data_IF_584602616478
#
_entry.id   IF_584602616478
#
_cell.length_a   1.000
_cell.length_b   1.000
_cell.length_c   1.000
_cell.angle_alpha   90.00
_cell.angle_beta   90.00
_cell.angle_gamma   90.00
#
_symmetry.space_group_name_H-M   'P 1'
#
loop_
_entity.id
_entity.type
_entity.pdbx_description
1 polymer ?
#
# COMPACT_ATOMS: atom_id res chain seq x y z
N UNK A 1 27.40 -26.51 5.80
CA UNK A 1 26.56 -26.53 4.45
C UNK A 1 25.49 -25.38 4.77
N UNK A 2 25.30 -24.71 3.74
CA UNK A 2 24.06 -24.01 3.90
C UNK A 2 23.00 -24.66 4.88
N UNK A 3 22.47 -23.98 5.56
CA UNK A 3 20.54 -24.21 5.71
C UNK A 3 19.81 -24.03 4.46
N UNK A 4 19.16 -24.78 4.26
CA UNK A 4 18.12 -24.72 3.08
C UNK A 4 17.51 -23.61 4.26
N UNK A 5 17.13 -22.20 3.56
CA UNK A 5 15.72 -21.21 3.04
C UNK A 5 14.66 -21.63 3.09
N UNK A 6 13.88 -21.48 3.61
CA UNK A 6 12.08 -22.06 3.89
C UNK A 6 11.53 -20.88 3.06
N UNK A 7 10.38 -21.49 2.14
CA UNK A 7 9.70 -21.09 1.28
C UNK A 7 9.14 -19.94 1.80
N UNK A 8 9.12 -18.49 1.12
CA UNK A 8 8.33 -17.22 1.76
C UNK A 8 6.67 -17.30 1.28
N UNK A 9 6.31 -17.33 2.38
CA UNK A 9 4.36 -16.88 2.35
C UNK A 9 3.92 -15.88 2.51
N UNK A 10 3.80 -15.46 1.37
CA UNK A 10 2.87 -14.10 1.46
C UNK A 10 1.57 -14.33 2.70
N UNK A 11 1.35 -13.08 3.43
CA UNK A 11 0.38 -12.59 4.51
C UNK A 11 -1.29 -12.91 3.25
N UNK A 12 -0.98 -13.16 1.80
CA UNK A 12 -2.50 -13.20 0.86
C UNK A 12 -2.89 -14.95 0.96
N UNK A 13 -1.17 -15.45 0.97
CA UNK A 13 -1.77 -17.11 0.97
C UNK A 13 -1.84 -17.62 2.20
N UNK A 14 -2.08 -17.05 3.49
CA UNK A 14 -2.53 -16.71 4.85
C UNK A 14 -3.68 -16.88 4.79
N UNK A 15 -3.82 -15.53 4.53
CA UNK A 15 -5.84 -15.49 4.23
C UNK A 15 -6.72 -16.68 3.38
N UNK A 16 -5.74 -17.15 2.31
CA UNK A 16 -6.27 -17.87 1.70
C UNK A 16 -6.69 -19.63 2.03
N UNK A 17 -5.47 -19.73 3.00
CA UNK A 17 -5.21 -20.71 3.51
C UNK A 17 -6.39 -21.18 4.85
N UNK A 18 -6.74 -20.11 5.20
CA UNK A 18 -7.99 -19.88 6.08
C UNK A 18 -9.25 -19.66 5.72
N UNK A 19 -9.01 -19.40 4.60
CA UNK A 19 -10.35 -19.13 3.92
C UNK A 19 -11.07 -20.67 3.01
N UNK A 20 -9.76 -21.37 2.34
CA UNK A 20 -10.04 -22.84 1.76
C UNK A 20 -8.50 -22.90 1.89
N UNK A 21 -7.97 -24.56 2.43
CA UNK A 21 -6.46 -24.34 2.78
C UNK A 21 -6.44 -25.44 1.03
N UNK A 22 -7.61 -26.19 0.76
CA UNK A 22 -7.50 -26.71 -0.73
C UNK A 22 -7.06 -25.81 -1.68
N UNK A 23 -8.07 -24.71 -1.78
CA UNK A 23 -7.39 -23.36 -2.73
C UNK A 23 -6.10 -23.12 -2.79
N UNK A 24 -5.45 -22.96 -1.49
CA UNK A 24 -4.67 -22.53 -1.52
C UNK A 24 -3.16 -23.91 -1.98
N UNK A 25 -3.82 -25.24 -1.75
CA UNK A 25 -2.79 -26.26 -2.04
C UNK A 25 -2.56 -25.80 -4.05
N UNK A 26 -4.05 -26.03 -4.38
CA UNK A 26 -4.57 -25.41 -5.71
C UNK A 26 -3.35 -24.58 -6.61
N UNK A 27 -3.00 -23.78 -5.63
CA UNK A 27 -2.63 -22.33 -6.16
C UNK A 27 -1.13 -22.72 -6.21
N UNK A 28 -0.63 -22.85 -5.21
CA UNK A 28 0.79 -23.21 -4.38
C UNK A 28 1.30 -24.10 -4.51
N UNK A 29 1.13 -25.30 -4.98
CA UNK A 29 1.38 -26.68 -4.88
C UNK A 29 1.60 -27.18 -6.21
N UNK A 30 0.01 -26.97 -6.73
CA UNK A 30 -0.21 -27.29 -8.46
C UNK A 30 0.12 -25.85 -9.50
N UNK A 31 0.06 -25.09 -8.98
CA UNK A 31 0.13 -23.87 -9.85
C UNK A 31 -0.71 -23.59 -10.19
N UNK A 32 -1.77 -23.87 -10.01
CA UNK A 32 -3.02 -23.33 -11.12
C UNK A 32 -3.29 -22.07 -10.38
N UNK A 33 -3.48 -20.79 -11.58
CA UNK A 33 -3.87 -19.89 -11.05
C UNK A 33 -5.16 -19.21 -10.77
N UNK A 34 -5.72 -18.75 -9.69
CA UNK A 34 -7.08 -18.39 -9.73
C UNK A 34 -7.51 -17.11 -10.97
N UNK A 35 -8.53 -17.77 -11.04
CA UNK A 35 -9.45 -16.88 -12.56
C UNK A 35 -9.33 -15.40 -11.73
N UNK A 36 -9.24 -14.27 -12.58
CA UNK A 36 -10.04 -12.18 -12.02
C UNK A 36 -8.36 -12.02 -12.09
N UNK A 37 -7.54 -12.30 -12.52
CA UNK A 37 -6.59 -11.89 -12.51
C UNK A 37 -5.89 -10.76 -13.30
N UNK A 38 -6.80 -10.23 -14.33
CA UNK A 38 -7.05 -9.16 -14.77
C UNK A 38 -7.86 -7.95 -13.86
N UNK A 39 -9.30 -8.26 -12.92
CA UNK A 39 -9.47 -7.84 -11.61
C UNK A 39 -8.23 -7.13 -10.87
N UNK A 40 -7.67 -8.43 -10.15
CA UNK A 40 -6.56 -7.82 -9.50
C UNK A 40 -5.63 -6.77 -9.88
N UNK A 41 -5.06 -7.08 -10.84
CA UNK A 41 -4.29 -5.97 -12.11
C UNK A 41 -4.76 -4.41 -11.97
N UNK A 42 -6.12 -4.60 -12.15
CA UNK A 42 -6.71 -3.35 -12.43
C UNK A 42 -7.06 -2.78 -11.18
N UNK A 43 -7.47 -3.26 -9.82
CA UNK A 43 -7.20 -2.64 -8.57
C UNK A 43 -5.74 -2.64 -8.14
N UNK A 44 -5.03 -2.91 -8.03
CA UNK A 44 -3.05 -3.01 -7.93
C UNK A 44 -2.94 -1.26 -8.59
N UNK A 45 -3.45 -1.39 -9.93
CA UNK A 45 -3.14 -0.15 -10.71
C UNK A 45 -4.09 1.05 -9.80
N UNK A 46 -5.11 0.80 -9.74
CA UNK A 46 -6.04 2.10 -8.89
C UNK A 46 -5.72 2.50 -7.56
N UNK A 47 -5.06 1.14 -6.52
CA UNK A 47 -4.11 1.63 -5.70
C UNK A 47 -3.30 2.24 -5.64
N UNK A 48 -2.47 2.18 -6.67
CA UNK A 48 -0.99 2.65 -6.84
C UNK A 48 -1.36 4.58 -7.37
N UNK A 49 -2.62 4.71 -7.99
CA UNK A 49 -3.01 5.63 -8.31
C UNK A 49 -3.61 6.18 -7.27
N UNK A 50 -4.24 6.14 -6.24
CA UNK A 50 -4.94 6.73 -5.00
C UNK A 50 -3.62 7.01 -4.19
N UNK A 51 -2.51 5.96 -3.97
CA UNK A 51 -1.35 6.32 -3.51
C UNK A 51 -0.45 7.49 -3.59
N UNK A 52 -0.56 7.63 -4.97
CA UNK A 52 0.09 8.93 -5.72
C UNK A 52 -0.65 10.19 -5.21
N UNK A 53 -1.48 10.23 -4.94
CA UNK A 53 -2.84 11.06 -4.90
C UNK A 53 -2.80 11.24 -3.63
N UNK A 54 -2.54 10.96 -2.39
CA UNK A 54 -2.34 10.46 -1.07
C UNK A 54 -1.03 11.55 -0.94
N UNK A 55 0.15 11.00 -1.27
CA UNK A 55 1.13 11.60 -1.69
C UNK A 55 1.13 13.13 -1.94
N UNK A 56 0.72 13.30 -2.51
CA UNK A 56 0.01 14.70 -3.25
C UNK A 56 -0.32 15.52 -2.44
N UNK A 57 -1.21 15.18 -1.62
CA UNK A 57 -2.46 15.48 -1.11
C UNK A 57 -1.53 15.79 0.82
N UNK A 58 -0.77 14.89 1.09
CA UNK A 58 -0.08 15.24 2.15
C UNK A 58 1.09 16.21 2.10
N UNK A 59 1.88 16.40 0.85
CA UNK A 59 3.21 17.61 0.79
C UNK A 59 2.12 19.08 0.53
N UNK A 60 0.96 19.04 -0.35
CA UNK A 60 -0.30 20.24 -0.04
C UNK A 60 -0.59 20.67 1.46
N UNK A 61 -0.59 19.29 2.55
CA UNK A 61 -0.89 19.69 3.41
C UNK A 61 0.30 20.65 4.88
N UNK A 62 1.24 20.14 4.37
CA UNK A 62 2.41 20.08 4.71
C UNK A 62 2.71 22.09 4.36
N UNK A 63 2.70 22.29 3.00
CA UNK A 63 3.03 23.53 2.19
C UNK A 63 1.44 24.33 2.68
N UNK A 64 0.45 24.41 3.05
CA UNK A 64 -0.56 24.99 3.88
C UNK A 64 -0.37 24.97 5.29
N UNK A 65 0.58 24.07 5.66
CA UNK A 65 0.90 24.43 7.58
C UNK A 65 1.70 25.57 7.07
N UNK A 66 2.79 25.34 6.88
CA UNK A 66 3.92 26.34 6.42
C UNK A 66 3.38 28.14 6.53
N UNK A 67 2.31 27.99 5.25
CA UNK A 67 1.97 29.08 5.32
C UNK A 67 1.14 29.62 6.16
N UNK A 68 0.35 29.10 6.57
CA UNK A 68 -0.22 29.29 7.84
C UNK A 68 0.65 29.86 9.18
N UNK A 69 1.61 28.91 9.52
CA UNK A 69 2.89 29.48 10.19
C UNK A 69 3.56 30.99 10.14
N UNK A 70 3.70 30.89 8.79
CA UNK A 70 4.67 32.16 8.39
C UNK A 70 3.61 33.20 8.56
N UNK A 71 2.56 33.08 7.82
CA UNK A 71 1.13 34.40 8.12
C UNK A 71 1.02 34.60 9.44
N UNK A 72 1.32 33.07 10.65
CA UNK A 72 0.90 33.58 11.90
C UNK A 72 2.23 34.70 12.39
N UNK A 73 3.61 34.18 11.86
CA UNK A 73 4.73 35.04 12.76
C UNK A 73 4.45 36.25 11.92
N UNK A 74 4.23 36.95 11.09
CA UNK A 74 4.08 38.20 9.99
C UNK A 74 2.95 38.72 11.08
N UNK A 75 1.77 38.47 11.30
CA UNK A 75 1.05 39.29 12.08
C UNK A 75 1.44 38.75 13.81
N UNK A 76 2.19 38.31 14.29
CA UNK A 76 2.43 38.70 15.42
C UNK A 76 3.75 38.96 15.51
N UNK A 77 4.73 39.33 14.90
CA UNK A 77 5.75 40.23 14.79
C UNK A 77 6.46 41.10 14.06
N UNK A 78 5.33 41.33 12.73
CA UNK A 78 5.85 42.54 11.94
C UNK A 78 4.95 43.69 12.22
N UNK A 79 3.96 43.54 13.46
CA UNK A 79 3.35 44.51 13.95
C UNK A 79 4.10 45.16 15.02
N UNK A 80 5.13 44.78 15.46
CA UNK A 80 6.07 45.55 16.68
C UNK A 80 6.89 46.73 15.94
#
# INVERSE_FOLDING_TARGET
MPTPRLPIIRASEIGEYVYCARSWWLRRVEGLEPEGRERRERGAQLHRRHGMAVQGSRALALVALLLVLAGLGLVLFGAR
#
